data_IF_931106865613
#
_entry.id   IF_931106865613
#
_cell.length_a   1.000
_cell.length_b   1.000
_cell.length_c   1.000
_cell.angle_alpha   90.00
_cell.angle_beta   90.00
_cell.angle_gamma   90.00
#
_symmetry.space_group_name_H-M   'P 1'
#
loop_
_entity.id
_entity.type
_entity.pdbx_description
1 polymer ?
#
# COMPACT_ATOMS: atom_id res chain seq x y z
N UNK A 1 29.75 -59.30 -32.51
CA UNK A 1 29.37 -58.14 -31.85
C UNK A 1 28.28 -57.56 -31.40
N UNK A 2 27.60 -57.41 -29.89
CA UNK A 2 26.44 -56.30 -29.62
C UNK A 2 27.16 -55.19 -29.06
N UNK A 3 27.04 -54.16 -29.46
CA UNK A 3 27.08 -52.82 -28.87
C UNK A 3 26.26 -52.11 -27.40
N UNK A 4 26.85 -51.55 -26.42
CA UNK A 4 25.90 -51.67 -25.24
C UNK A 4 25.87 -50.57 -25.33
N UNK A 5 24.63 -49.51 -25.38
CA UNK A 5 23.84 -48.17 -25.50
C UNK A 5 24.48 -47.56 -24.22
N UNK A 6 25.21 -46.52 -24.29
CA UNK A 6 25.31 -45.39 -23.50
C UNK A 6 24.18 -45.03 -22.75
N UNK A 7 24.65 -44.93 -21.35
CA UNK A 7 23.40 -44.04 -20.31
C UNK A 7 24.04 -42.86 -20.55
N UNK A 8 23.56 -41.47 -20.38
CA UNK A 8 23.62 -39.58 -20.46
C UNK A 8 23.01 -39.87 -18.84
N UNK A 9 23.40 -39.67 -18.12
CA UNK A 9 22.51 -39.17 -16.94
C UNK A 9 23.23 -37.29 -16.86
N UNK A 10 21.40 -36.85 -17.68
CA UNK A 10 21.23 -35.29 -17.60
C UNK A 10 20.56 -35.14 -16.60
N UNK A 11 21.34 -33.98 -15.97
CA UNK A 11 21.05 -33.01 -14.71
C UNK A 11 20.29 -31.99 -14.97
N UNK A 12 19.17 -32.10 -14.60
CA UNK A 12 18.90 -31.20 -14.81
C UNK A 12 18.53 -29.77 -13.61
N UNK A 13 19.25 -29.05 -14.06
CA UNK A 13 19.34 -27.66 -13.10
C UNK A 13 18.13 -26.94 -13.18
N UNK A 14 17.24 -27.00 -11.64
CA UNK A 14 15.92 -26.11 -11.56
C UNK A 14 16.52 -24.61 -10.83
N UNK A 15 16.60 -23.68 -12.64
CA UNK A 15 16.78 -22.09 -12.52
C UNK A 15 15.53 -21.86 -11.84
N UNK A 16 16.03 -20.95 -10.32
CA UNK A 16 14.73 -20.60 -9.82
C UNK A 16 15.25 -19.28 -9.71
N UNK A 17 13.61 -18.68 -10.49
CA UNK A 17 13.85 -16.96 -10.95
C UNK A 17 13.27 -16.88 -9.97
N UNK A 18 13.83 -16.35 -9.14
CA UNK A 18 13.40 -15.05 -7.64
C UNK A 18 13.04 -13.38 -8.38
N UNK A 19 11.66 -13.83 -9.02
CA UNK A 19 10.77 -12.45 -9.15
C UNK A 19 10.97 -12.00 -7.88
N UNK A 20 12.14 -10.83 -7.84
CA UNK A 20 12.23 -9.29 -6.78
C UNK A 20 10.81 -9.04 -7.54
N UNK A 21 10.03 -8.61 -6.46
CA UNK A 21 9.07 -7.79 -6.55
C UNK A 21 9.84 -6.52 -6.32
N UNK A 22 9.80 -5.21 -7.28
CA UNK A 22 10.20 -4.08 -6.75
C UNK A 22 9.37 -3.51 -5.27
N UNK A 23 10.11 -3.42 -4.36
CA UNK A 23 9.26 -2.93 -3.39
C UNK A 23 8.84 -1.02 -3.76
N UNK A 24 7.83 -1.02 -3.51
CA UNK A 24 6.55 -0.34 -3.12
C UNK A 24 7.46 0.86 -2.25
N UNK A 25 8.35 2.15 -2.82
CA UNK A 25 8.59 3.13 -1.56
C UNK A 25 7.59 3.66 -0.77
N UNK A 26 8.01 3.89 0.66
CA UNK A 26 6.97 3.64 1.66
C UNK A 26 6.48 5.04 1.78
N UNK A 27 6.56 5.79 0.79
CA UNK A 27 6.42 6.81 0.63
C UNK A 27 4.79 7.22 1.53
N UNK A 28 4.27 7.11 2.15
CA UNK A 28 3.21 7.40 2.79
C UNK A 28 3.34 7.02 4.27
N UNK A 29 4.21 6.20 4.80
CA UNK A 29 3.87 6.04 6.27
C UNK A 29 4.63 7.08 7.14
N UNK A 30 3.90 7.60 8.51
CA UNK A 30 3.61 8.69 8.59
C UNK A 30 2.32 8.35 9.84
N UNK A 31 2.29 9.30 10.94
CA UNK A 31 1.01 9.64 11.57
C UNK A 31 0.65 11.57 10.68
N UNK A 32 -0.71 11.45 10.72
CA UNK A 32 -1.15 12.47 9.38
C UNK A 32 -2.25 13.16 10.81
N UNK A 33 -2.97 14.32 10.49
CA UNK A 33 -4.15 15.01 10.90
C UNK A 33 -4.76 15.84 9.88
N UNK A 34 -5.62 15.80 9.74
CA UNK A 34 -6.52 16.96 8.95
C UNK A 34 -7.07 18.37 9.58
N UNK A 35 -6.87 18.10 10.95
CA UNK A 35 -6.90 19.77 12.03
C UNK A 35 -5.67 19.94 12.48
N UNK A 36 -5.41 19.66 13.58
CA UNK A 36 -4.09 20.09 13.86
C UNK A 36 -2.91 19.33 14.74
N UNK A 37 -1.81 18.93 14.32
CA UNK A 37 -0.91 18.28 15.08
C UNK A 37 -0.19 18.83 16.35
N UNK A 38 -0.91 18.07 17.57
CA UNK A 38 -0.36 18.83 18.83
C UNK A 38 -1.12 16.98 20.08
N UNK A 39 -1.00 17.68 20.99
CA UNK A 39 -1.28 16.56 21.86
C UNK A 39 -2.73 15.59 22.31
N UNK A 40 -3.11 16.00 20.82
CA UNK A 40 -4.66 15.41 20.99
C UNK A 40 -4.85 14.95 19.39
N UNK A 41 -4.01 14.74 18.86
CA UNK A 41 -3.61 13.92 17.17
C UNK A 41 -4.83 13.22 16.68
N UNK A 42 -5.12 12.03 17.89
CA UNK A 42 -6.23 11.15 17.21
C UNK A 42 -7.57 11.68 17.50
N UNK A 43 -8.04 13.08 16.63
CA UNK A 43 -9.36 12.99 16.69
C UNK A 43 -9.62 12.81 15.24
N UNK A 44 -11.27 13.13 14.76
CA UNK A 44 -12.06 12.79 14.18
C UNK A 44 -11.54 12.53 12.41
N UNK A 45 -10.22 13.20 12.69
CA UNK A 45 -9.38 13.53 10.94
C UNK A 45 -7.61 13.27 11.48
N UNK A 46 -7.83 11.86 12.49
CA UNK A 46 -6.77 11.11 12.46
C UNK A 46 -6.42 10.48 11.74
N UNK A 47 -4.57 9.91 11.15
CA UNK A 47 -4.56 9.06 10.29
C UNK A 47 -3.47 8.89 9.84
N UNK A 48 -2.94 7.29 10.47
CA UNK A 48 -2.03 6.76 10.78
C UNK A 48 -1.78 5.67 9.58
N UNK A 49 -0.48 5.57 8.56
CA UNK A 49 -0.09 4.78 7.90
C UNK A 49 1.46 4.63 8.31
N UNK A 50 1.02 3.02 8.57
CA UNK A 50 1.76 1.74 8.41
C UNK A 50 1.75 0.87 7.19
N UNK A 51 2.23 1.18 6.26
CA UNK A 51 2.17 -0.25 4.83
C UNK A 51 2.22 -0.87 4.92
N UNK A 52 1.08 -1.97 4.51
CA UNK A 52 0.20 -1.61 4.19
C UNK A 52 -1.36 -1.31 4.97
N UNK A 53 -0.97 -0.85 6.13
CA UNK A 53 -2.33 -0.46 6.78
C UNK A 53 -2.40 1.11 7.04
N UNK A 54 -3.78 1.46 6.99
CA UNK A 54 -4.39 2.98 7.16
C UNK A 54 -5.18 2.72 8.32
N UNK A 55 -4.61 3.48 9.39
CA UNK A 55 -5.93 3.62 10.58
C UNK A 55 -6.41 5.04 10.83
N UNK A 56 -7.76 5.29 10.66
CA UNK A 56 -8.67 6.01 10.80
C UNK A 56 -9.20 6.55 11.87
N UNK A 57 -9.70 7.20 12.64
CA UNK A 57 -10.29 7.69 14.02
C UNK A 57 -10.56 6.59 14.63
N UNK A 58 -11.79 5.95 13.24
CA UNK A 58 -12.87 4.74 14.12
C UNK A 58 -12.82 3.67 13.24
N UNK A 59 -11.88 3.45 12.35
CA UNK A 59 -11.62 2.30 11.32
C UNK A 59 -10.49 1.91 10.72
N UNK A 60 -9.56 0.83 10.61
CA UNK A 60 -8.16 0.38 10.21
C UNK A 60 -8.73 -0.52 8.70
N UNK A 61 -7.41 -0.23 7.56
CA UNK A 61 -7.71 -0.50 6.78
C UNK A 61 -6.70 -1.08 6.19
N UNK A 62 -6.54 -2.61 5.52
CA UNK A 62 -5.54 -3.04 4.73
C UNK A 62 -5.37 -2.79 3.67
N UNK A 63 -4.49 -2.85 2.78
CA UNK A 63 -4.53 -2.40 1.62
C UNK A 63 -4.48 -3.73 0.40
N UNK A 64 -4.97 -4.14 -0.30
CA UNK A 64 -5.36 -5.19 -0.58
C UNK A 64 -4.92 -5.38 -2.27
N UNK A 65 -4.73 -4.21 -2.56
CA UNK A 65 -5.05 -4.31 -4.45
C UNK A 65 -4.11 -2.68 -4.29
N UNK A 66 -3.73 -2.38 -5.83
CA UNK A 66 -3.30 -1.27 -6.30
C UNK A 66 -3.46 -1.08 -7.59
N UNK A 67 -4.07 0.06 -8.40
CA UNK A 67 -4.36 -0.35 -9.75
C UNK A 67 -3.60 1.38 -10.49
N UNK A 68 -2.93 1.27 -11.66
CA UNK A 68 -1.84 2.24 -12.14
C UNK A 68 -2.83 3.47 -12.44
N UNK A 69 -2.62 4.50 -12.33
CA UNK A 69 -3.78 5.95 -13.17
C UNK A 69 -2.72 6.38 -14.33
N UNK A 70 -3.46 6.09 -15.29
CA UNK A 70 -2.64 6.03 -16.53
C UNK A 70 -2.24 7.17 -16.92
N UNK A 71 -1.53 7.45 -17.73
CA UNK A 71 -0.59 9.10 -17.48
C UNK A 71 0.09 9.43 -16.61
N UNK A 72 -0.12 8.74 -15.42
CA UNK A 72 0.73 9.54 -14.06
C UNK A 72 1.43 8.66 -13.59
N UNK A 73 2.90 9.19 -13.39
CA UNK A 73 3.59 8.18 -12.73
C UNK A 73 3.80 8.27 -11.57
N UNK A 74 4.07 7.10 -10.42
CA UNK A 74 3.69 6.64 -9.37
C UNK A 74 2.81 6.97 -8.36
N UNK A 75 1.32 7.15 -9.29
CA UNK A 75 0.22 7.42 -8.87
C UNK A 75 -0.83 6.53 -8.84
N UNK A 76 -1.42 5.88 -7.93
CA UNK A 76 -2.21 4.35 -8.39
C UNK A 76 -3.83 4.60 -6.94
N UNK A 77 -4.72 4.29 -7.90
CA UNK A 77 -5.73 3.70 -7.11
C UNK A 77 -5.75 2.53 -5.87
N UNK A 78 -5.68 3.01 -5.18
CA UNK A 78 -5.80 1.54 -3.67
C UNK A 78 -6.93 0.95 -3.54
N UNK A 79 -6.81 -0.40 -3.34
CA UNK A 79 -8.56 -0.90 -3.21
C UNK A 79 -7.90 -1.80 -1.73
N UNK A 80 -8.67 -1.30 -0.49
CA UNK A 80 -8.55 -1.72 0.77
C UNK A 80 -9.77 -2.39 1.15
N UNK A 81 -9.38 -3.73 2.39
CA UNK A 81 -10.23 -4.12 3.00
C UNK A 81 -10.01 -3.51 4.53
N UNK A 82 -11.53 -2.48 5.09
CA UNK A 82 -11.67 -1.94 6.01
C UNK A 82 -12.69 -2.73 7.10
N UNK A 83 -12.19 -2.54 8.31
CA UNK A 83 -12.92 -2.90 9.63
C UNK A 83 -13.28 -1.40 10.66
N UNK A 84 -14.62 -2.04 11.07
CA UNK A 84 -14.95 -1.33 12.38
C UNK A 84 -16.07 -1.88 12.82
N UNK A 85 -16.68 -1.89 14.02
CA UNK A 85 -17.53 -2.54 14.93
C UNK A 85 -17.77 -3.57 14.07
N UNK A 86 -17.42 -4.77 13.94
CA UNK A 86 -17.55 -5.77 13.42
C UNK A 86 -17.77 -5.78 12.18
N UNK A 87 -17.88 -4.53 11.27
CA UNK A 87 -18.55 -4.75 9.92
C UNK A 87 -17.10 -4.55 9.17
N UNK A 88 -17.10 -5.10 7.94
CA UNK A 88 -15.95 -5.25 7.36
C UNK A 88 -16.78 -4.89 5.51
N UNK A 89 -15.92 -3.85 5.31
CA UNK A 89 -16.71 -3.30 4.11
C UNK A 89 -15.18 -2.99 2.79
N UNK A 90 -15.43 -2.75 1.69
CA UNK A 90 -13.90 -2.15 0.65
C UNK A 90 -14.17 -0.94 0.14
N UNK A 91 -12.96 -0.18 -0.03
CA UNK A 91 -12.79 1.32 -0.06
C UNK A 91 -11.90 1.00 -1.44
N UNK A 92 -11.80 2.27 -2.02
CA UNK A 92 -11.19 2.52 -2.81
C UNK A 92 -10.66 4.03 -2.84
N UNK A 93 -8.93 4.08 -2.89
CA UNK A 93 -9.05 5.92 -2.89
C UNK A 93 -7.43 5.60 -3.40
N UNK A 94 -7.47 7.18 -3.80
CA UNK A 94 -5.61 7.53 -4.22
C UNK A 94 -4.79 8.34 -2.67
N UNK A 95 -4.00 8.04 -2.67
CA UNK A 95 -3.02 8.94 -1.60
C UNK A 95 -2.10 9.48 -2.96
N UNK A 96 -2.11 10.84 -2.56
CA UNK A 96 -1.12 11.57 -3.42
C UNK A 96 -0.33 12.85 -2.22
N UNK A 97 0.94 12.62 -2.62
CA UNK A 97 1.73 13.50 -1.01
C UNK A 97 1.24 15.09 -1.44
N UNK A 98 1.45 15.99 -0.47
CA UNK A 98 1.52 17.68 -1.01
C UNK A 98 2.86 18.02 -0.66
N UNK A 99 3.22 19.42 -0.70
CA UNK A 99 4.17 19.67 -0.68
C UNK A 99 4.61 19.95 0.06
N UNK A 100 4.23 19.75 1.19
CA UNK A 100 4.57 20.49 2.90
C UNK A 100 5.00 19.00 3.37
N UNK A 101 4.61 17.80 2.92
CA UNK A 101 5.02 16.20 3.61
C UNK A 101 3.98 15.87 3.96
N UNK A 102 2.82 16.40 3.80
CA UNK A 102 1.26 15.56 3.92
C UNK A 102 0.65 15.25 2.46
N UNK A 103 -0.45 14.78 3.18
CA UNK A 103 -0.87 13.58 2.32
C UNK A 103 -2.26 14.23 1.75
N UNK A 104 -2.82 13.76 0.38
CA UNK A 104 -4.39 13.94 0.27
C UNK A 104 -4.98 12.71 -0.34
N UNK A 105 -5.99 12.42 0.76
CA UNK A 105 -6.56 11.15 -0.14
C UNK A 105 -8.21 11.66 -0.26
N UNK A 106 -8.05 10.71 -1.76
CA UNK A 106 -8.64 11.35 -2.94
C UNK A 106 -9.79 9.87 -3.20
N UNK A 107 -11.14 10.27 -2.68
CA UNK A 107 -12.14 9.43 -3.01
C UNK A 107 -13.34 9.72 -3.83
N UNK A 108 -14.26 8.48 -4.33
CA UNK A 108 -15.52 9.28 -4.71
C UNK A 108 -16.42 10.75 -4.11
N UNK A 109 -16.09 11.37 -4.73
CA UNK A 109 -16.66 12.40 -4.51
C UNK A 109 -16.01 12.95 -3.65
N UNK A 110 -14.84 13.09 -2.62
CA UNK A 110 -14.42 13.54 -1.69
C UNK A 110 -12.82 13.69 -1.49
N UNK A 111 -12.51 14.09 -1.18
CA UNK A 111 -10.51 14.42 -0.75
C UNK A 111 -10.27 15.47 0.62
N UNK A 112 -9.18 15.23 1.24
CA UNK A 112 -9.12 15.33 2.91
C UNK A 112 -7.70 15.77 2.41
N UNK A 113 -7.16 16.26 3.04
CA UNK A 113 -5.90 16.80 2.97
C UNK A 113 -5.31 17.05 4.48
N UNK A 114 -4.58 16.11 4.59
CA UNK A 114 -3.90 15.51 5.83
C UNK A 114 -2.17 16.14 5.89
N UNK A 115 -2.64 16.94 7.54
CA UNK A 115 -1.25 17.43 7.63
C UNK A 115 -0.12 16.36 7.81
N UNK A 116 1.23 16.16 7.63
CA UNK A 116 2.67 15.19 8.52
C UNK A 116 2.75 15.91 10.27
N UNK A 117 2.06 14.67 10.87
CA UNK A 117 2.40 14.83 11.88
C UNK A 117 3.71 14.55 13.00
N UNK A 118 4.31 13.26 12.44
CA UNK A 118 5.30 12.81 12.44
C UNK A 118 5.89 11.33 12.36
N UNK A 119 6.53 10.19 13.07
CA UNK A 119 6.53 8.99 12.63
C UNK A 119 6.49 8.65 14.23
#
# INVERSE_FOLDING_TARGET
MPVRPFRSLATAAVLSAALAVPGVSQTYDGIYNGDQCGLGYRNELALDIYWPGLTFYESHCDVTARTPVAGLYDTFVYTATCRSEGQTWTRSFMLVSDNSGGVVLVEDGYAEVFHYCGH
#
